data_IF_190934103378
#
_entry.id   IF_190934103378
#
_cell.length_a   1.000
_cell.length_b   1.000
_cell.length_c   1.000
_cell.angle_alpha   90.00
_cell.angle_beta   90.00
_cell.angle_gamma   90.00
#
_symmetry.space_group_name_H-M   'P 1'
#
loop_
_entity.id
_entity.type
_entity.pdbx_description
1 polymer ?
#
# COMPACT_ATOMS: atom_id res chain seq x y z
N UNK A 1 25.72 -65.01 -30.18
CA UNK A 1 25.87 -63.92 -29.10
C UNK A 1 25.70 -62.44 -28.91
N UNK A 2 24.49 -62.09 -29.33
CA UNK A 2 24.73 -60.66 -30.16
C UNK A 2 23.70 -59.96 -30.22
N UNK A 3 22.44 -60.37 -30.02
CA UNK A 3 20.98 -60.02 -30.21
C UNK A 3 20.63 -59.23 -28.25
N UNK A 4 21.18 -59.59 -27.40
CA UNK A 4 20.76 -58.94 -26.29
C UNK A 4 21.28 -57.44 -25.88
N UNK A 5 22.39 -57.36 -26.64
CA UNK A 5 23.44 -56.25 -26.41
C UNK A 5 22.75 -54.86 -27.16
N UNK A 6 21.33 -55.16 -28.34
CA UNK A 6 20.93 -53.97 -28.23
C UNK A 6 19.69 -53.41 -28.28
N UNK A 7 19.21 -54.72 -27.17
CA UNK A 7 17.78 -54.76 -26.47
C UNK A 7 18.21 -53.40 -25.47
N UNK A 8 19.48 -53.85 -24.62
CA UNK A 8 19.99 -52.64 -23.63
C UNK A 8 20.29 -51.55 -24.10
N UNK A 9 21.11 -51.45 -24.79
CA UNK A 9 21.05 -49.62 -25.42
C UNK A 9 20.10 -48.84 -25.68
N UNK A 10 18.53 -49.89 -26.57
CA UNK A 10 17.40 -49.00 -27.05
C UNK A 10 16.74 -48.98 -25.38
N UNK A 11 16.92 -49.25 -24.61
CA UNK A 11 15.60 -49.05 -23.23
C UNK A 11 16.98 -47.49 -22.27
N UNK A 12 18.11 -47.79 -22.93
CA UNK A 12 18.99 -46.38 -22.12
C UNK A 12 19.03 -45.33 -22.67
N UNK A 13 18.64 -45.16 -24.09
CA UNK A 13 18.58 -44.03 -25.10
C UNK A 13 16.78 -43.61 -24.72
N UNK A 14 15.92 -44.34 -24.16
CA UNK A 14 14.82 -43.93 -23.72
C UNK A 14 14.16 -43.31 -22.71
N UNK A 15 15.35 -43.38 -22.03
CA UNK A 15 14.86 -42.75 -20.22
C UNK A 15 15.86 -41.01 -20.29
N UNK A 16 16.42 -40.46 -21.74
CA UNK A 16 16.72 -38.95 -21.07
C UNK A 16 16.11 -38.15 -21.65
N UNK A 17 14.52 -38.67 -22.11
CA UNK A 17 13.69 -37.28 -22.02
C UNK A 17 13.28 -36.99 -20.78
N UNK A 18 13.35 -36.67 -19.51
CA UNK A 18 12.83 -36.05 -18.78
C UNK A 18 13.13 -34.60 -19.00
N UNK A 19 11.82 -34.28 -19.50
CA UNK A 19 11.50 -32.75 -19.93
C UNK A 19 12.36 -31.86 -18.56
N UNK A 20 13.35 -31.15 -18.69
CA UNK A 20 13.37 -29.93 -18.06
C UNK A 20 12.02 -29.05 -18.33
N UNK A 21 11.02 -29.72 -17.05
CA UNK A 21 10.22 -28.76 -16.86
C UNK A 21 10.53 -27.00 -16.60
N UNK A 22 10.83 -26.31 -17.72
CA UNK A 22 11.18 -25.20 -17.14
C UNK A 22 9.82 -24.67 -16.41
N UNK A 23 10.53 -24.47 -15.02
CA UNK A 23 9.42 -23.67 -14.11
C UNK A 23 10.04 -22.47 -14.74
N UNK A 24 8.92 -21.47 -15.47
CA UNK A 24 8.91 -20.61 -15.87
C UNK A 24 8.94 -19.38 -14.44
N UNK A 25 9.93 -19.26 -14.16
CA UNK A 25 10.03 -18.04 -13.07
C UNK A 25 8.41 -17.10 -13.11
N UNK A 26 7.99 -17.34 -12.39
CA UNK A 26 6.62 -16.23 -11.74
C UNK A 26 7.31 -14.72 -12.64
N UNK A 27 6.43 -14.50 -13.33
CA UNK A 27 7.30 -12.82 -13.58
C UNK A 27 6.59 -12.04 -12.26
N UNK A 28 7.14 -11.04 -12.01
CA UNK A 28 7.14 -10.03 -11.33
C UNK A 28 5.32 -9.54 -10.93
N UNK A 29 4.53 -9.27 -12.03
CA UNK A 29 3.37 -9.35 -12.02
C UNK A 29 2.73 -10.03 -12.29
N UNK A 30 2.62 -11.59 -12.66
CA UNK A 30 1.98 -12.72 -12.51
C UNK A 30 1.02 -12.46 -11.39
N UNK A 31 -0.28 -12.61 -12.11
CA UNK A 31 -1.74 -12.98 -10.94
C UNK A 31 -1.85 -11.57 -9.76
N UNK A 32 -1.23 -10.31 -10.34
CA UNK A 32 -0.67 -9.36 -9.63
C UNK A 32 -2.02 -8.87 -8.88
N UNK A 33 -2.99 -8.68 -9.33
CA UNK A 33 -4.27 -8.06 -8.92
C UNK A 33 -5.01 -9.28 -7.97
N UNK A 34 -5.27 -10.43 -7.84
CA UNK A 34 -5.50 -11.72 -7.43
C UNK A 34 -4.31 -11.37 -5.85
N UNK A 35 -3.25 -10.99 -5.79
CA UNK A 35 -1.99 -10.89 -4.82
C UNK A 35 -2.36 -9.60 -4.35
N UNK A 36 -2.84 -8.80 -4.87
CA UNK A 36 -2.74 -7.53 -4.28
C UNK A 36 -4.59 -7.43 -3.67
N UNK A 37 -5.64 -8.06 -4.29
CA UNK A 37 -6.77 -8.57 -3.03
C UNK A 37 -6.72 -9.19 -1.83
N UNK A 38 -6.10 -10.30 -2.51
CA UNK A 38 -5.38 -11.57 -1.22
C UNK A 38 -4.23 -10.32 -0.30
N UNK A 39 -3.85 -9.61 -0.54
CA UNK A 39 -3.16 -8.82 0.68
C UNK A 39 -3.80 -7.74 1.42
N UNK A 40 -5.03 -7.58 1.13
CA UNK A 40 -5.57 -6.49 1.94
C UNK A 40 -7.23 -7.44 2.35
N UNK A 41 -7.23 -8.43 1.42
CA UNK A 41 -7.94 -9.60 2.59
C UNK A 41 -6.93 -10.11 3.98
N UNK A 42 -5.56 -10.17 3.93
CA UNK A 42 -4.95 -10.60 5.12
C UNK A 42 -5.21 -9.37 6.02
N UNK A 43 -4.91 -8.19 5.93
CA UNK A 43 -4.94 -6.81 6.62
C UNK A 43 -6.62 -6.81 6.85
N UNK A 44 -7.48 -7.13 6.13
CA UNK A 44 -8.63 -7.24 6.92
C UNK A 44 -8.88 -8.42 8.20
N UNK A 45 -8.11 -9.67 7.66
CA UNK A 45 -8.58 -10.77 9.00
C UNK A 45 -7.44 -10.17 10.13
N UNK A 46 -6.75 -9.49 9.93
CA UNK A 46 -5.64 -9.23 10.82
C UNK A 46 -6.77 -8.23 11.51
N UNK A 47 -6.99 -6.93 11.25
CA UNK A 47 -8.22 -6.50 11.63
C UNK A 47 -9.35 -6.94 12.30
N UNK A 48 -10.11 -7.66 11.91
CA UNK A 48 -11.09 -8.54 12.50
C UNK A 48 -10.85 -9.66 13.58
N UNK A 49 -9.23 -9.73 13.77
CA UNK A 49 -8.99 -10.84 14.77
C UNK A 49 -9.25 -10.47 16.08
N UNK A 50 -8.91 -11.56 17.05
CA UNK A 50 -9.24 -11.18 18.37
C UNK A 50 -8.09 -10.26 19.24
N UNK A 51 -6.70 -10.65 18.68
CA UNK A 51 -5.62 -9.87 19.12
C UNK A 51 -5.72 -8.65 18.74
N UNK A 52 -5.83 -8.32 17.47
CA UNK A 52 -6.05 -6.68 17.38
C UNK A 52 -7.32 -5.81 18.27
N UNK A 53 -8.46 -6.60 18.08
CA UNK A 53 -9.79 -6.05 19.21
C UNK A 53 -8.69 -5.84 20.70
N UNK A 54 -8.05 -6.45 21.35
CA UNK A 54 -7.37 -6.47 22.47
C UNK A 54 -6.32 -5.49 22.71
N UNK A 55 -6.14 -5.29 21.63
CA UNK A 55 -5.17 -3.76 21.66
C UNK A 55 -5.61 -2.89 21.89
N UNK A 56 -5.18 -1.43 22.74
CA UNK A 56 -5.61 -0.37 22.97
C UNK A 56 -5.60 0.63 21.60
N UNK A 57 -6.19 1.82 22.21
CA UNK A 57 -6.80 2.33 20.50
C UNK A 57 -5.32 3.29 20.33
N UNK A 58 -4.30 3.31 21.11
CA UNK A 58 -2.99 4.16 20.84
C UNK A 58 -1.96 3.13 20.82
N UNK A 59 -2.35 1.99 20.34
CA UNK A 59 -1.25 1.12 20.02
C UNK A 59 -0.56 0.80 18.93
N UNK A 60 0.50 1.16 18.40
CA UNK A 60 0.93 1.35 17.00
C UNK A 60 0.86 0.44 16.58
N UNK A 61 0.85 -0.94 16.78
CA UNK A 61 0.52 -1.84 15.91
C UNK A 61 -0.88 -2.51 16.04
N UNK A 62 -2.29 -1.46 16.07
CA UNK A 62 -3.76 -1.66 16.06
C UNK A 62 -3.61 -1.05 14.75
N UNK A 63 -4.30 -1.98 14.03
CA UNK A 63 -4.97 -1.51 13.00
C UNK A 63 -6.47 -0.98 13.21
N UNK A 64 -6.76 0.23 12.65
CA UNK A 64 -8.25 0.45 12.58
C UNK A 64 -8.13 0.39 10.94
N UNK A 65 -9.80 0.94 11.04
CA UNK A 65 -10.61 0.76 9.60
C UNK A 65 -11.36 2.27 9.35
N UNK A 66 -11.31 2.85 8.37
CA UNK A 66 -12.06 3.61 7.46
C UNK A 66 -13.17 3.24 6.67
N UNK A 67 -13.87 3.82 5.89
CA UNK A 67 -14.67 3.73 5.10
C UNK A 67 -14.28 4.75 3.73
N UNK A 68 -14.31 4.22 2.73
CA UNK A 68 -14.15 4.94 1.61
C UNK A 68 -15.55 5.24 1.12
N UNK A 69 -15.90 6.72 1.31
CA UNK A 69 -17.66 6.84 0.73
C UNK A 69 -17.73 6.94 -0.54
N UNK A 70 -16.78 7.10 -1.59
CA UNK A 70 -17.23 7.01 -2.92
C UNK A 70 -17.48 5.26 -3.62
N UNK A 71 -16.66 4.31 -2.92
CA UNK A 71 -16.69 3.11 -3.11
C UNK A 71 -17.34 2.08 -2.43
N UNK A 72 -17.31 2.49 -0.97
CA UNK A 72 -17.42 1.54 0.09
C UNK A 72 -16.06 0.62 0.40
N UNK A 73 -15.14 0.95 -0.28
CA UNK A 73 -13.69 -0.29 0.17
C UNK A 73 -13.30 0.35 1.50
N UNK A 74 -12.78 -0.30 2.54
CA UNK A 74 -12.38 -0.44 3.78
C UNK A 74 -10.32 0.14 3.41
N UNK A 75 -10.28 0.87 4.23
CA UNK A 75 -9.32 1.85 4.37
C UNK A 75 -8.38 1.33 5.66
N UNK A 76 -7.82 0.44 5.86
CA UNK A 76 -6.51 -0.14 6.65
C UNK A 76 -5.50 0.86 7.06
N UNK A 77 -5.39 1.50 8.36
CA UNK A 77 -4.88 1.90 9.04
C UNK A 77 -3.97 1.69 10.31
N UNK A 78 -2.45 1.83 10.38
CA UNK A 78 -1.60 1.77 12.14
C UNK A 78 -1.13 3.58 12.29
N UNK A 79 -1.88 3.77 13.38
CA UNK A 79 -1.11 4.91 13.78
C UNK A 79 0.31 4.95 14.64
N UNK A 80 1.60 5.02 14.01
CA UNK A 80 2.37 4.45 14.43
C UNK A 80 3.13 5.66 15.55
N UNK A 81 2.80 6.88 15.31
CA UNK A 81 3.39 8.19 16.89
C UNK A 81 2.42 9.12 15.98
N UNK A 82 2.30 9.95 17.19
CA UNK A 82 1.90 11.73 17.38
C UNK A 82 2.78 12.46 17.64
N UNK A 83 3.46 13.65 17.41
CA UNK A 83 3.62 15.25 17.99
C UNK A 83 2.97 15.85 19.06
N UNK A 84 2.72 15.54 20.04
CA UNK A 84 1.48 15.79 21.38
C UNK A 84 1.48 17.39 21.00
N UNK A 85 2.47 18.03 20.63
CA UNK A 85 2.59 19.24 20.34
C UNK A 85 1.62 20.27 19.27
N UNK A 86 1.80 19.41 18.27
CA UNK A 86 0.98 19.74 17.03
C UNK A 86 -0.56 19.80 17.00
N UNK A 87 -1.28 20.62 15.99
CA UNK A 87 -2.36 20.99 15.69
C UNK A 87 -3.20 20.16 15.80
N UNK A 88 -4.71 20.15 16.74
CA UNK A 88 -5.40 18.77 16.76
C UNK A 88 -6.69 19.15 15.58
N UNK A 89 -6.26 20.06 14.40
CA UNK A 89 -7.07 20.40 13.47
C UNK A 89 -6.79 19.26 12.36
N UNK A 90 -8.47 18.73 11.94
CA UNK A 90 -8.19 17.84 10.69
C UNK A 90 -8.25 18.73 9.44
N UNK A 91 -7.64 17.96 8.45
CA UNK A 91 -7.96 18.99 7.26
C UNK A 91 -8.91 18.64 6.62
N UNK A 92 -9.71 19.17 6.16
CA UNK A 92 -11.00 19.00 5.17
C UNK A 92 -10.75 18.44 3.52
N UNK A 93 -11.89 18.04 2.98
CA UNK A 93 -11.78 17.72 1.78
C UNK A 93 -11.12 18.46 0.80
N UNK A 94 -11.25 19.98 0.96
CA UNK A 94 -11.08 20.69 0.09
C UNK A 94 -9.46 21.50 0.54
N UNK A 95 -8.91 20.64 1.31
CA UNK A 95 -7.85 21.41 2.33
C UNK A 95 -6.51 20.89 1.41
N UNK A 96 -5.48 21.72 1.30
CA UNK A 96 -4.58 21.69 1.06
C UNK A 96 -3.41 21.28 2.06
N UNK A 97 -2.91 20.15 2.29
CA UNK A 97 -1.78 19.44 2.92
C UNK A 97 -0.69 19.93 2.65
N UNK A 98 0.67 19.50 3.52
CA UNK A 98 2.00 19.27 3.23
C UNK A 98 2.31 18.20 4.02
N UNK A 99 2.65 16.43 3.12
CA UNK A 99 2.86 15.85 3.58
C UNK A 99 4.63 15.07 3.43
N UNK A 100 4.91 14.25 4.43
CA UNK A 100 5.84 13.58 3.83
C UNK A 100 5.25 11.89 3.36
N UNK A 101 5.71 11.18 2.96
CA UNK A 101 5.08 9.86 2.28
C UNK A 101 6.19 9.41 1.71
N UNK A 102 5.98 7.93 1.71
CA UNK A 102 6.64 6.64 0.93
C UNK A 102 5.30 5.87 0.81
N UNK A 103 5.24 5.49 -0.68
CA UNK A 103 3.89 4.93 -1.47
C UNK A 103 5.11 3.55 -1.86
N UNK A 104 4.71 2.33 -1.77
CA UNK A 104 5.15 1.08 -1.80
C UNK A 104 3.84 0.63 -2.72
N UNK A 105 4.22 -0.75 -3.35
CA UNK A 105 3.53 -1.92 -3.58
C UNK A 105 3.39 -2.60 -2.58
N UNK A 106 2.32 -3.70 -2.60
CA UNK A 106 1.76 -4.46 -1.32
C UNK A 106 3.13 -5.41 -1.17
N UNK A 107 4.13 -5.91 -2.41
CA UNK A 107 4.92 -6.90 -1.87
C UNK A 107 6.68 -5.76 -1.26
N UNK A 108 6.17 -4.55 -1.06
CA UNK A 108 7.43 -3.32 -0.71
C UNK A 108 8.18 -2.74 -1.78
N UNK A 109 7.72 -2.93 -3.12
CA UNK A 109 8.61 -2.17 -4.06
C UNK A 109 7.88 -0.51 -3.96
N UNK A 110 9.21 0.46 -3.75
CA UNK A 110 8.83 1.58 -3.60
C UNK A 110 8.66 2.13 -5.04
N UNK A 111 7.29 3.24 -4.81
CA UNK A 111 6.66 3.26 -6.25
C UNK A 111 6.93 5.09 -6.21
N UNK A 112 7.02 5.63 -5.34
CA UNK A 112 6.99 7.00 -5.13
C UNK A 112 7.30 7.53 -3.41
N UNK A 113 8.41 8.58 -3.37
CA UNK A 113 8.95 9.02 -1.99
C UNK A 113 9.50 10.39 -2.03
N UNK A 114 9.01 11.22 -1.09
CA UNK A 114 9.59 12.43 -1.02
C UNK A 114 10.86 12.32 0.59
N UNK A 115 10.64 11.51 1.15
CA UNK A 115 12.24 10.71 1.72
C UNK A 115 12.62 9.70 1.75
N UNK A 116 13.12 9.45 2.73
CA UNK A 116 14.03 7.83 3.12
C UNK A 116 13.77 7.55 4.32
N UNK A 117 14.26 5.98 4.12
CA UNK A 117 14.07 5.46 5.13
C UNK A 117 12.55 4.93 6.09
N UNK A 118 12.33 5.16 7.73
CA UNK A 118 11.11 5.01 8.56
C UNK A 118 10.40 6.24 9.00
N UNK A 119 11.31 7.09 9.10
CA UNK A 119 10.87 8.72 9.20
C UNK A 119 11.67 9.61 8.29
N UNK A 120 10.79 10.98 7.85
CA UNK A 120 11.93 12.04 7.54
C UNK A 120 12.86 12.40 8.51
N UNK A 121 14.00 13.00 7.52
CA UNK A 121 15.11 14.02 8.13
C UNK A 121 15.05 15.22 7.93
N UNK A 122 15.98 15.77 9.01
CA UNK A 122 16.03 17.61 8.44
C UNK A 122 16.45 17.40 7.26
N UNK A 123 16.51 16.97 5.97
CA UNK A 123 17.70 16.91 4.55
C UNK A 123 16.18 16.92 3.72
N UNK A 124 14.98 16.37 4.36
CA UNK A 124 13.80 15.93 3.24
C UNK A 124 12.95 17.33 3.31
N UNK A 125 12.22 17.26 2.51
CA UNK A 125 11.08 18.40 2.09
C UNK A 125 9.47 17.93 1.56
N UNK A 126 8.53 18.58 2.62
CA UNK A 126 7.33 18.01 2.63
C UNK A 126 6.92 18.18 1.12
N UNK A 127 5.54 17.29 0.59
CA UNK A 127 5.13 17.87 -1.13
C UNK A 127 3.78 18.76 -0.30
N UNK A 128 3.18 19.38 -1.00
CA UNK A 128 1.73 19.51 -1.42
C UNK A 128 1.01 19.29 -2.05
N UNK A 129 0.08 18.85 -1.56
CA UNK A 129 -1.38 18.04 -2.07
C UNK A 129 -2.61 18.79 -1.88
N UNK A 130 -3.40 19.20 -2.74
CA UNK A 130 -4.77 19.61 -2.66
C UNK A 130 -5.46 17.91 -2.34
N UNK A 131 -6.59 17.94 -1.09
CA UNK A 131 -6.66 16.27 -1.19
C UNK A 131 -8.03 15.97 -2.21
N UNK A 132 -8.58 17.38 -2.44
CA UNK A 132 -9.65 16.51 -3.86
C UNK A 132 -8.82 16.48 -5.10
N UNK A 133 -7.52 16.23 -5.36
CA UNK A 133 -6.74 16.30 -6.20
C UNK A 133 -5.81 14.76 -6.30
N UNK A 134 -6.46 14.33 -4.90
CA UNK A 134 -5.10 12.69 -4.63
C UNK A 134 -6.03 11.77 -4.85
N UNK A 135 -5.87 10.14 -4.92
CA UNK A 135 -6.42 9.43 -4.78
C UNK A 135 -7.58 9.33 -4.05
N UNK A 136 -8.92 8.58 -3.92
CA UNK A 136 -9.47 8.68 -2.60
C UNK A 136 -9.45 8.29 -1.59
N UNK A 137 -8.56 6.97 -1.40
CA UNK A 137 -8.17 5.90 -0.28
C UNK A 137 -7.57 6.65 0.73
N UNK A 138 -6.25 8.29 -0.16
CA UNK A 138 -5.33 8.52 0.53
C UNK A 138 -6.35 9.81 1.35
N UNK A 139 -6.86 10.92 0.50
CA UNK A 139 -7.78 11.60 0.26
C UNK A 139 -8.62 11.58 1.86
N UNK A 140 -9.17 10.51 1.91
CA UNK A 140 -9.88 9.90 2.54
C UNK A 140 -9.34 9.72 4.61
N UNK A 141 -8.53 9.51 3.93
CA UNK A 141 -7.16 8.96 5.24
C UNK A 141 -6.61 9.70 6.05
N UNK A 142 -6.50 10.70 4.95
CA UNK A 142 -5.79 11.87 5.93
C UNK A 142 -6.67 12.76 6.38
N UNK A 143 -7.77 12.68 6.09
CA UNK A 143 -8.97 13.69 7.06
C UNK A 143 -9.13 13.33 8.07
N UNK A 144 -8.73 11.96 8.30
CA UNK A 144 -8.89 11.05 9.72
C UNK A 144 -7.58 11.49 10.85
N UNK A 145 -6.36 12.13 10.15
CA UNK A 145 -5.14 12.69 10.67
C UNK A 145 -5.34 14.17 11.00
N UNK A 146 -4.41 14.32 11.68
CA UNK A 146 -3.88 15.40 12.76
C UNK A 146 -2.51 15.79 12.22
N UNK A 147 -1.93 17.17 12.25
CA UNK A 147 -0.59 17.39 11.86
C UNK A 147 -0.03 17.00 12.71
N UNK A 148 1.29 16.92 12.46
CA UNK A 148 2.77 15.60 13.35
C UNK A 148 2.07 14.02 13.69
N UNK A 149 0.83 13.48 13.19
CA UNK A 149 0.72 11.96 13.22
C UNK A 149 1.47 11.89 11.90
N UNK A 150 2.20 10.30 11.79
CA UNK A 150 2.98 9.44 10.70
C UNK A 150 2.21 8.29 11.03
N UNK A 151 1.14 8.09 10.09
CA UNK A 151 0.46 6.67 9.97
C UNK A 151 1.01 5.68 8.81
N UNK A 152 0.64 4.47 8.77
CA UNK A 152 0.78 3.35 7.88
C UNK A 152 -0.83 2.81 7.27
N UNK A 153 -0.80 3.19 5.80
CA UNK A 153 -2.19 3.20 5.45
C UNK A 153 -2.06 2.13 4.63
N UNK A 154 -3.30 1.19 3.99
CA UNK A 154 -2.82 0.12 3.45
C UNK A 154 -4.54 0.28 2.66
N UNK A 155 -4.04 0.54 1.36
CA UNK A 155 -5.02 1.34 0.55
C UNK A 155 -5.37 0.23 -0.67
N UNK A 156 -7.29 -0.21 -0.86
CA UNK A 156 -7.03 -1.33 -1.70
C UNK A 156 -7.10 -0.34 -3.32
N UNK A 157 -6.84 -1.58 -3.91
CA UNK A 157 -6.73 -0.73 -5.68
C UNK A 157 -8.09 0.19 -6.33
N UNK A 158 -9.18 -0.26 -5.54
CA UNK A 158 -10.47 0.42 -6.23
C UNK A 158 -10.60 2.14 -5.40
N UNK A 159 -10.01 1.86 -4.29
CA UNK A 159 -9.49 3.73 -3.17
C UNK A 159 -8.29 3.97 -3.77
N UNK A 160 -7.51 3.58 -5.12
CA UNK A 160 -5.87 3.97 -5.35
C UNK A 160 -6.27 4.25 -7.17
N UNK A 161 -5.03 3.81 -7.72
CA UNK A 161 -5.77 3.78 -9.68
C UNK A 161 -6.48 3.10 -9.99
N UNK A 162 -7.34 1.88 -9.19
CA UNK A 162 -8.01 1.47 -9.89
C UNK A 162 -7.28 0.25 -10.62
N UNK A 163 -8.31 0.22 -12.01
CA UNK A 163 -7.52 -1.08 -13.31
C UNK A 163 -6.35 0.07 -14.30
N UNK A 164 -6.19 1.36 -13.71
CA UNK A 164 -5.40 2.35 -14.46
C UNK A 164 -4.30 1.99 -13.55
N UNK A 165 -3.05 3.11 -14.88
CA UNK A 165 -2.06 3.21 -14.30
C UNK A 165 -1.76 4.79 -14.08
N UNK A 166 -0.84 5.48 -13.24
CA UNK A 166 -0.62 7.20 -12.64
C UNK A 166 -0.58 7.73 -14.29
N UNK A 167 -0.86 8.74 -13.96
CA UNK A 167 -0.87 9.69 -15.14
C UNK A 167 0.71 9.80 -16.22
N UNK A 168 1.78 9.39 -15.73
CA UNK A 168 2.82 8.88 -16.09
C UNK A 168 3.21 7.44 -16.52
N UNK A 169 2.13 6.30 -16.34
CA UNK A 169 2.14 5.14 -16.86
C UNK A 169 2.63 4.18 -15.71
N UNK A 170 3.76 5.01 -14.75
CA UNK A 170 4.52 3.95 -14.23
C UNK A 170 4.21 3.17 -12.91
N UNK A 171 2.65 3.22 -12.38
CA UNK A 171 2.26 2.74 -11.85
C UNK A 171 1.54 1.64 -12.19
N UNK A 172 1.44 -0.11 -11.41
CA UNK A 172 0.92 -1.30 -12.23
C UNK A 172 -0.33 -1.41 -11.58
N UNK A 173 -1.38 -1.63 -13.03
CA UNK A 173 -2.73 -1.66 -12.89
C UNK A 173 -3.33 -2.45 -11.42
N UNK A 174 -4.42 -2.47 -10.75
CA UNK A 174 -4.93 -2.99 -9.92
C UNK A 174 -3.76 -3.36 -8.42
N UNK A 175 -3.03 -2.44 -8.25
CA UNK A 175 -2.17 -1.86 -6.91
C UNK A 175 -2.74 -2.07 -5.90
N UNK A 176 -2.72 -2.69 -4.99
CA UNK A 176 -2.77 -2.19 -3.47
C UNK A 176 -1.61 -1.42 -3.00
N UNK A 177 -1.91 -0.43 -2.36
CA UNK A 177 -0.78 0.35 -1.99
C UNK A 177 -0.48 0.63 -0.58
N UNK A 178 0.57 0.40 0.42
CA UNK A 178 1.08 0.82 1.15
C UNK A 178 1.76 2.08 1.31
N UNK A 179 1.13 3.03 2.11
CA UNK A 179 1.56 4.60 2.19
C UNK A 179 2.06 4.59 3.97
N UNK A 180 3.81 5.14 4.06
CA UNK A 180 4.21 5.93 5.03
C UNK A 180 3.63 7.33 5.17
N UNK A 181 2.91 7.76 5.74
CA UNK A 181 2.89 9.12 5.48
C UNK A 181 2.94 9.74 6.70
N UNK A 182 3.34 10.60 6.95
CA UNK A 182 3.43 12.20 8.34
C UNK A 182 2.69 13.44 7.39
N UNK A 183 1.58 13.28 8.03
CA UNK A 183 1.11 14.96 8.01
C UNK A 183 1.60 16.33 8.56
N UNK A 184 2.28 16.87 7.82
CA UNK A 184 3.48 17.98 8.55
C UNK A 184 2.48 19.19 8.35
N UNK A 185 1.97 19.77 7.65
CA UNK A 185 0.91 20.48 8.07
C UNK A 185 -0.53 20.71 6.75
N UNK A 186 -1.77 21.14 7.75
CA UNK A 186 -2.80 21.39 7.02
C UNK A 186 -3.14 22.98 6.94
N UNK A 187 -3.07 23.45 5.60
CA UNK A 187 -3.81 24.33 5.48
C UNK A 187 -5.56 24.72 5.64
N UNK A 188 -5.86 24.39 6.71
CA UNK A 188 -7.36 24.38 7.30
C UNK A 188 -7.98 25.32 5.87
N UNK A 189 -9.21 24.96 5.30
CA UNK A 189 -9.55 25.98 4.64
C UNK A 189 -10.41 26.78 5.60
N UNK A 190 -9.10 28.04 6.40
CA UNK A 190 -9.35 28.99 7.06
C UNK A 190 -10.60 29.80 6.63
N UNK A 191 -11.29 30.05 7.98
CA UNK A 191 -12.21 31.48 7.61
C UNK A 191 -12.71 32.38 6.94
N UNK A 192 -13.42 31.29 5.93
CA UNK A 192 -14.33 32.77 4.82
C UNK A 192 -15.52 32.49 5.46
N UNK A 193 -15.19 32.49 7.56
CA UNK A 193 -16.40 32.80 8.05
C UNK A 193 -16.34 34.33 9.16
N UNK A 194 -15.63 35.28 8.00
CA UNK A 194 -15.39 36.67 8.49
C UNK A 194 -16.29 37.33 8.06
N UNK A 195 -17.28 37.93 8.50
CA UNK A 195 -18.29 39.02 8.69
C UNK A 195 -19.57 38.83 8.15
#
# INVERSE_FOLDING_TARGET
>A
MSKKIYLFSLVLLALTFTACSETEEAGRYDNWQARSEAFIDSIANVYNSAENKALPDNDPEKLHAYKDPTNNQMLYVKKISKDENSSQKKPLYTSTVSAYYRMTYFNGDVVQQNFNGIKPSNYDSPSKFSLDGVITGWSYTLMHMTEGELWTLYIPYQSGYGSGTSEDGSLQPYSALVYNCLLYTSDAADDLIGV
#
